data_IF_863655141636
#
_entry.id   IF_863655141636
#
_cell.length_a   1.000
_cell.length_b   1.000
_cell.length_c   1.000
_cell.angle_alpha   90.00
_cell.angle_beta   90.00
_cell.angle_gamma   90.00
#
_symmetry.space_group_name_H-M   'P 1'
#
loop_
_entity.id
_entity.type
_entity.pdbx_description
1 polymer ?
#
# COMPACT_ATOMS: atom_id res chain seq x y z
N UNK A 1 -15.43 14.65 -4.79
CA UNK A 1 -15.92 13.64 -6.10
C UNK A 1 -14.97 12.68 -6.60
N UNK A 2 -15.19 11.17 -5.88
CA UNK A 2 -14.43 10.44 -6.67
C UNK A 2 -14.93 9.80 -8.00
N UNK A 3 -13.84 9.70 -8.89
CA UNK A 3 -13.61 9.10 -10.25
C UNK A 3 -13.10 8.36 -10.47
N UNK A 4 -13.40 6.95 -10.89
CA UNK A 4 -12.89 5.88 -11.01
C UNK A 4 -12.66 5.69 -12.43
N UNK A 5 -11.35 6.06 -12.94
CA UNK A 5 -11.10 6.06 -13.89
C UNK A 5 -10.46 4.76 -14.81
N UNK A 6 -11.11 4.03 -15.48
CA UNK A 6 -10.94 3.11 -16.00
C UNK A 6 -9.58 2.98 -17.32
N UNK A 7 -8.77 3.35 -17.61
CA UNK A 7 -8.39 3.62 -18.85
C UNK A 7 -7.61 2.59 -19.06
N UNK A 8 -8.40 1.36 -20.10
CA UNK A 8 -7.53 1.11 -20.86
C UNK A 8 -6.84 1.47 -22.20
N UNK A 9 -5.43 1.08 -21.52
CA UNK A 9 -4.23 1.95 -22.57
C UNK A 9 -3.22 0.53 -23.20
N UNK A 10 -3.44 -0.36 -23.32
CA UNK A 10 -2.34 -1.42 -24.23
C UNK A 10 -1.74 -0.90 -25.26
N UNK A 11 -0.72 0.61 -25.35
CA UNK A 11 0.22 0.60 -25.80
C UNK A 11 1.42 0.08 -25.99
N UNK A 12 1.08 -1.13 -27.08
CA UNK A 12 2.21 -2.12 -27.44
C UNK A 12 3.20 -0.82 -28.18
N UNK A 13 4.43 -0.92 -27.34
CA UNK A 13 5.35 0.09 -27.82
C UNK A 13 6.21 -0.52 -28.93
N UNK A 14 5.89 -0.08 -30.28
CA UNK A 14 6.87 -0.22 -31.61
C UNK A 14 8.11 0.78 -31.47
N UNK A 15 9.09 -0.63 -30.82
CA UNK A 15 10.65 -0.41 -31.04
C UNK A 15 11.18 -0.68 -29.45
N UNK A 16 11.30 -1.62 -29.55
CA UNK A 16 12.40 -2.74 -28.30
C UNK A 16 12.69 -1.81 -27.36
N UNK A 17 11.74 -0.77 -26.84
CA UNK A 17 11.90 -0.59 -25.35
C UNK A 17 11.23 -1.36 -24.57
N UNK A 18 11.35 -1.67 -23.40
CA UNK A 18 10.73 -2.35 -22.28
C UNK A 18 9.31 -1.81 -21.98
N UNK A 19 8.11 -2.41 -22.26
CA UNK A 19 6.60 -1.77 -22.03
C UNK A 19 6.75 -0.66 -20.68
N UNK A 20 6.49 0.43 -20.93
CA UNK A 20 6.15 1.51 -19.72
C UNK A 20 4.52 1.05 -19.20
N UNK A 21 4.76 0.00 -18.66
CA UNK A 21 3.17 -0.91 -17.72
C UNK A 21 2.88 0.54 -16.38
N UNK A 22 2.10 1.15 -17.09
CA UNK A 22 1.57 1.91 -16.09
C UNK A 22 0.55 0.71 -15.14
N UNK A 23 0.12 0.68 -13.83
CA UNK A 23 -0.70 0.00 -13.22
C UNK A 23 -1.92 0.27 -13.66
N UNK A 24 -2.78 -1.00 -13.57
CA UNK A 24 -3.84 -1.33 -13.93
C UNK A 24 -5.19 -0.55 -12.97
N UNK A 25 -4.78 -0.87 -11.59
CA UNK A 25 -5.87 -0.27 -10.89
C UNK A 25 -5.29 0.87 -9.91
N UNK A 26 -6.42 2.14 -10.72
CA UNK A 26 -5.46 3.07 -10.17
C UNK A 26 -6.57 3.60 -9.35
N UNK A 27 -6.40 4.26 -8.57
CA UNK A 27 -7.59 5.70 -7.55
C UNK A 27 -6.48 6.94 -8.10
N UNK A 28 -7.42 7.95 -8.51
CA UNK A 28 -6.68 9.23 -8.60
C UNK A 28 -7.13 10.02 -7.26
N UNK A 29 -6.39 10.51 -6.61
CA UNK A 29 -6.64 11.71 -5.44
C UNK A 29 -6.17 13.46 -5.57
N UNK A 30 -7.38 14.13 -5.88
CA UNK A 30 -6.94 15.06 -6.37
C UNK A 30 -6.37 15.81 -8.05
N UNK A 31 -5.97 16.49 -8.00
CA UNK A 31 -5.72 16.77 -9.71
C UNK A 31 -4.35 16.60 -9.96
N UNK A 32 -3.93 15.24 -10.29
CA UNK A 32 -2.62 15.54 -10.54
C UNK A 32 -1.99 16.37 -11.92
N UNK A 33 -0.39 16.83 -11.86
CA UNK A 33 0.14 17.56 -12.16
C UNK A 33 0.45 16.58 -13.76
N UNK A 34 0.35 17.67 -15.01
CA UNK A 34 0.54 16.76 -16.41
C UNK A 34 2.01 16.16 -16.33
N UNK A 35 3.25 17.52 -15.94
CA UNK A 35 4.68 17.03 -15.82
C UNK A 35 5.16 15.94 -15.30
N UNK A 36 4.59 15.55 -14.09
CA UNK A 36 5.40 15.00 -13.01
C UNK A 36 3.91 14.63 -11.99
N UNK A 37 3.95 12.62 -11.91
CA UNK A 37 2.85 12.11 -11.97
C UNK A 37 3.49 11.25 -11.01
N UNK A 38 2.50 11.15 -9.61
CA UNK A 38 3.33 10.59 -8.24
C UNK A 38 1.89 9.07 -8.50
N UNK A 39 3.06 7.67 -8.46
CA UNK A 39 1.85 6.89 -8.11
C UNK A 39 2.71 5.83 -6.66
N UNK A 40 1.50 6.11 -5.92
CA UNK A 40 2.09 5.45 -4.61
C UNK A 40 1.27 3.91 -4.87
N UNK A 41 1.66 3.06 -4.08
CA UNK A 41 1.26 1.90 -4.03
C UNK A 41 0.47 1.58 -2.21
N UNK A 42 -0.61 1.34 -2.64
CA UNK A 42 -1.72 1.39 -1.51
C UNK A 42 -1.64 0.55 -0.42
N UNK A 43 -0.69 -0.64 -0.30
CA UNK A 43 0.38 -0.75 0.73
C UNK A 43 1.48 -0.05 1.95
N UNK A 44 1.80 0.98 0.97
CA UNK A 44 2.94 1.81 1.26
C UNK A 44 1.89 3.00 2.23
N UNK A 45 1.10 3.57 1.64
CA UNK A 45 -0.13 4.29 1.63
C UNK A 45 -0.69 4.00 2.78
N UNK A 46 -1.42 2.75 3.45
CA UNK A 46 -1.72 2.25 4.43
C UNK A 46 -1.07 1.75 5.29
N UNK A 47 0.22 1.53 5.10
CA UNK A 47 1.66 1.64 6.50
C UNK A 47 2.05 3.05 6.79
N UNK A 48 2.03 4.17 5.87
CA UNK A 48 2.06 5.55 6.42
C UNK A 48 1.23 5.76 7.39
N UNK A 49 -0.49 5.87 6.81
CA UNK A 49 -1.51 5.97 7.46
C UNK A 49 -1.81 5.59 9.00
N UNK A 50 -0.91 4.18 8.96
CA UNK A 50 -1.06 3.41 10.52
C UNK A 50 0.18 3.89 11.46
N UNK A 51 1.69 4.04 10.80
CA UNK A 51 2.82 4.78 11.48
C UNK A 51 2.04 6.40 11.94
N UNK A 52 1.09 6.93 11.13
CA UNK A 52 0.97 8.38 11.34
C UNK A 52 0.02 8.56 12.95
N UNK A 53 -0.81 7.53 13.14
CA UNK A 53 -1.72 7.25 14.00
C UNK A 53 -1.08 6.37 15.31
N UNK A 54 -0.25 5.79 15.06
CA UNK A 54 0.77 5.00 15.99
C UNK A 54 0.94 5.97 17.50
N UNK A 55 -0.05 5.92 18.31
CA UNK A 55 0.15 6.22 19.55
C UNK A 55 1.45 5.78 20.24
N UNK A 56 1.66 6.61 21.14
CA UNK A 56 3.04 5.64 22.36
C UNK A 56 2.31 5.28 23.74
N UNK A 57 3.49 4.51 24.30
CA UNK A 57 3.36 4.28 25.52
C UNK A 57 2.44 4.72 26.01
N UNK A 58 2.03 6.43 26.06
CA UNK A 58 1.51 6.96 27.02
C UNK A 58 0.12 7.71 26.56
N UNK A 59 -0.17 6.80 25.16
CA UNK A 59 -1.32 7.07 24.15
C UNK A 59 -0.98 8.62 23.59
N UNK A 60 -0.09 8.99 24.03
CA UNK A 60 -0.04 10.05 22.77
C UNK A 60 0.40 10.44 21.69
N UNK A 61 -0.09 11.16 20.53
CA UNK A 61 0.71 10.70 19.30
C UNK A 61 1.43 12.00 18.99
N UNK A 62 2.62 10.61 18.01
CA UNK A 62 3.74 11.43 18.24
C UNK A 62 4.23 11.95 16.76
N UNK A 63 5.17 12.49 16.35
CA UNK A 63 5.68 12.85 15.37
C UNK A 63 6.07 11.85 14.88
N UNK A 64 6.20 11.55 13.13
CA UNK A 64 6.39 10.19 12.71
C UNK A 64 7.49 10.71 11.34
N UNK A 65 8.29 10.25 11.37
CA UNK A 65 9.36 10.28 10.08
C UNK A 65 9.37 8.81 9.50
N UNK A 66 9.33 8.86 7.96
CA UNK A 66 9.87 7.69 7.28
C UNK A 66 10.39 7.70 5.64
N UNK A 67 11.83 7.17 5.31
CA UNK A 67 12.00 7.33 4.23
C UNK A 67 11.40 6.68 2.58
N UNK A 68 11.06 7.27 1.83
CA UNK A 68 9.92 6.84 0.93
C UNK A 68 10.83 5.97 -0.47
N UNK A 69 10.91 5.02 -0.99
CA UNK A 69 11.65 4.00 -1.64
C UNK A 69 10.54 3.49 -2.75
N UNK A 70 11.57 3.76 -4.18
CA UNK A 70 10.75 3.72 -5.20
C UNK A 70 11.81 3.65 -6.45
N UNK A 71 10.61 4.25 -7.82
CA UNK A 71 11.46 4.15 -9.10
C UNK A 71 10.95 5.58 -9.55
N UNK A 72 11.76 5.87 -10.31
CA UNK A 72 11.52 7.46 -11.07
C UNK A 72 12.07 6.90 -13.06
N UNK A 73 10.52 6.80 -13.47
CA UNK A 73 11.12 6.83 -14.70
C UNK A 73 10.65 7.87 -15.73
N UNK A 74 11.35 8.52 -16.65
CA UNK A 74 10.55 9.44 -17.86
C UNK A 74 10.10 8.56 -18.78
N UNK A 75 9.15 9.88 -19.79
CA UNK A 75 8.63 9.08 -21.13
C UNK A 75 8.26 10.48 -21.47
N UNK A 76 8.42 10.90 -22.57
CA UNK A 76 7.95 11.95 -23.30
C UNK A 76 7.68 13.24 -22.19
N UNK A 77 8.86 13.77 -21.82
CA UNK A 77 9.17 14.74 -21.17
C UNK A 77 8.24 14.92 -19.32
N UNK A 78 7.55 13.86 -19.42
CA UNK A 78 6.69 13.61 -18.35
C UNK A 78 7.37 12.26 -17.59
N UNK A 79 7.40 13.13 -16.10
CA UNK A 79 8.18 12.17 -14.53
C UNK A 79 7.37 11.32 -14.04
N UNK A 80 7.64 9.88 -13.82
CA UNK A 80 6.95 9.30 -13.20
C UNK A 80 7.41 8.61 -12.03
N UNK A 81 6.72 9.03 -10.77
CA UNK A 81 7.20 8.35 -9.75
C UNK A 81 6.59 7.07 -9.24
N UNK A 82 7.23 5.93 -9.14
CA UNK A 82 6.62 5.30 -8.66
C UNK A 82 7.00 4.56 -7.27
N UNK A 83 5.91 4.40 -5.88
CA UNK A 83 6.93 5.00 -4.64
C UNK A 83 6.00 3.30 -4.03
N UNK A 84 6.77 2.87 -3.81
CA UNK A 84 6.84 1.14 -3.49
C UNK A 84 7.17 0.64 -2.24
N UNK A 85 7.80 1.68 -1.20
CA UNK A 85 7.89 1.13 0.11
C UNK A 85 8.57 2.17 0.89
N UNK A 86 8.32 2.19 2.04
CA UNK A 86 8.67 3.07 2.93
C UNK A 86 8.85 2.33 4.22
N UNK A 87 10.39 3.19 4.90
CA UNK A 87 11.04 2.50 6.02
C UNK A 87 10.97 3.79 6.74
N UNK A 88 10.45 3.30 8.04
CA UNK A 88 10.63 4.05 9.28
C UNK A 88 11.98 4.61 9.25
N UNK A 89 12.33 5.90 10.06
CA UNK A 89 13.28 6.70 10.45
C UNK A 89 13.34 6.53 12.10
N UNK A 90 13.76 5.65 12.93
CA UNK A 90 13.52 5.07 14.00
C UNK A 90 14.24 5.92 15.37
N UNK A 91 14.11 6.15 16.36
CA UNK A 91 14.49 6.75 16.87
C UNK A 91 14.81 8.23 16.82
N UNK A 92 13.90 9.14 16.12
CA UNK A 92 14.05 10.30 15.50
C UNK A 92 13.32 11.28 16.38
N UNK A 93 13.93 12.24 17.07
CA UNK A 93 13.19 13.47 18.03
C UNK A 93 12.85 14.21 16.30
N UNK A 94 11.67 14.38 16.02
CA UNK A 94 11.46 15.36 15.07
C UNK A 94 9.79 16.34 15.20
N UNK A 95 10.06 17.32 15.33
CA UNK A 95 9.48 18.58 15.41
C UNK A 95 9.45 19.42 14.28
N UNK A 96 8.07 20.23 13.83
CA UNK A 96 8.35 21.17 12.57
C UNK A 96 10.01 22.14 13.01
N UNK A 97 9.98 22.44 13.75
CA UNK A 97 11.46 23.32 13.88
C UNK A 97 12.60 22.55 14.49
N UNK A 98 12.41 21.69 14.46
CA UNK A 98 13.67 20.41 14.65
C UNK A 98 13.86 19.29 13.96
N UNK A 99 14.28 19.35 12.75
CA UNK A 99 14.64 17.67 11.57
C UNK A 99 15.95 17.69 11.52
N UNK A 100 16.58 16.72 11.72
CA UNK A 100 17.77 16.13 11.05
C UNK A 100 17.68 14.76 11.18
N UNK A 101 18.22 14.12 10.51
CA UNK A 101 19.00 12.73 9.56
C UNK A 101 20.39 12.63 10.36
N UNK A 102 20.33 11.45 11.86
CA UNK A 102 21.80 11.17 11.73
C UNK A 102 22.21 9.86 11.04
N UNK A 103 23.61 9.99 11.14
CA UNK A 103 24.69 9.05 10.37
C UNK A 103 23.83 7.33 10.76
N UNK A 104 23.81 7.57 12.22
CA UNK A 104 23.16 5.65 12.46
C UNK A 104 21.95 5.48 12.39
N UNK A 105 20.90 6.25 11.87
CA UNK A 105 19.74 6.42 10.95
C UNK A 105 19.99 6.07 9.47
N UNK A 106 20.67 6.94 9.01
CA UNK A 106 21.07 6.73 7.64
C UNK A 106 21.35 5.38 7.21
N UNK A 107 22.54 4.85 8.26
CA UNK A 107 22.91 3.33 7.98
C UNK A 107 21.66 2.00 8.45
N UNK A 108 20.72 2.69 9.06
CA UNK A 108 20.12 1.57 9.56
C UNK A 108 18.93 1.58 8.27
N UNK A 109 18.60 2.79 7.61
CA UNK A 109 17.45 3.07 6.56
C UNK A 109 18.05 2.72 5.53
N UNK A 110 19.69 2.76 5.15
CA UNK A 110 20.55 2.08 3.88
C UNK A 110 20.57 0.09 4.29
N UNK A 111 20.26 0.29 5.90
CA UNK A 111 20.38 -1.75 6.12
C UNK A 111 19.17 -2.26 5.35
N UNK A 112 17.52 -1.69 6.20
CA UNK A 112 16.60 -1.79 5.69
C UNK A 112 16.57 -1.56 4.01
N UNK A 113 17.13 -0.92 3.47
CA UNK A 113 16.51 -0.49 2.18
C UNK A 113 17.03 -1.97 1.64
N UNK A 114 18.34 -2.59 1.43
CA UNK A 114 18.87 -3.79 1.47
C UNK A 114 17.92 -4.97 1.66
N UNK A 115 17.81 -5.18 2.56
CA UNK A 115 17.19 -6.29 2.72
C UNK A 115 15.42 -6.29 2.18
N UNK A 116 14.63 -5.17 2.03
CA UNK A 116 13.81 -5.28 1.78
C UNK A 116 13.42 -4.71 0.56
N UNK A 117 13.85 -3.75 -0.41
CA UNK A 117 13.60 -2.99 -1.32
C UNK A 117 15.34 -2.92 -2.31
N UNK A 118 15.78 -3.78 -2.13
CA UNK A 118 17.22 -3.77 -3.29
C UNK A 118 17.33 -3.46 -4.29
N UNK A 119 16.33 -3.52 -5.24
CA UNK A 119 15.64 -3.13 -6.83
C UNK A 119 15.33 -1.63 -6.68
N UNK A 120 14.90 -0.92 -5.25
CA UNK A 120 14.30 -0.02 -4.93
C UNK A 120 15.57 1.90 -5.27
N UNK A 121 15.38 2.69 -5.54
CA UNK A 121 16.02 3.72 -4.85
C UNK A 121 15.30 4.58 -3.44
N UNK A 122 15.79 5.42 -2.95
CA UNK A 122 14.91 6.78 -2.40
C UNK A 122 15.05 7.46 -3.05
N UNK A 123 13.61 8.17 -3.32
CA UNK A 123 12.38 8.90 -3.98
C UNK A 123 11.88 9.83 -3.17
N UNK A 124 12.00 9.77 -1.79
CA UNK A 124 11.67 11.23 -1.21
C UNK A 124 11.54 10.63 0.69
N UNK A 125 10.62 11.44 1.49
CA UNK A 125 10.51 11.19 2.64
C UNK A 125 9.10 11.63 2.94
N UNK A 126 8.84 11.13 4.10
CA UNK A 126 7.24 11.10 4.66
C UNK A 126 7.25 12.41 6.35
N UNK A 127 6.77 12.71 6.43
CA UNK A 127 6.85 13.86 7.64
C UNK A 127 5.42 13.89 8.56
N UNK A 128 4.67 13.27 9.35
CA UNK A 128 3.55 13.28 9.60
C UNK A 128 3.19 13.74 11.23
N UNK A 129 2.96 14.70 11.63
CA UNK A 129 2.66 15.22 12.78
C UNK A 129 1.01 15.60 13.32
N UNK A 130 0.86 15.20 14.46
CA UNK A 130 -0.90 15.52 14.72
C UNK A 130 -0.81 17.30 15.18
N UNK A 131 -2.22 17.73 14.31
CA UNK A 131 -2.82 18.69 14.04
C UNK A 131 -1.23 19.70 12.91
N UNK A 132 -0.87 18.89 12.28
CA UNK A 132 0.09 19.75 11.55
C UNK A 132 -0.71 20.52 10.47
N UNK A 133 -0.47 21.51 9.79
CA UNK A 133 -0.34 22.27 8.61
C UNK A 133 0.11 22.02 7.54
N UNK A 134 -0.39 21.38 6.43
CA UNK A 134 0.14 20.89 5.50
C UNK A 134 0.90 21.95 4.43
N UNK A 135 1.89 22.69 5.21
CA UNK A 135 2.96 23.70 4.81
C UNK A 135 4.26 23.35 4.93
N UNK A 136 5.12 23.62 4.43
CA UNK A 136 6.47 23.01 4.52
C UNK A 136 7.34 24.18 5.10
N UNK A 137 7.76 23.87 6.18
CA UNK A 137 8.64 24.76 7.39
C UNK A 137 10.31 24.98 6.48
N UNK A 138 10.46 26.43 6.82
CA UNK A 138 12.17 26.60 6.34
C UNK A 138 12.88 25.79 6.79
N UNK A 139 12.61 24.84 7.99
CA UNK A 139 13.64 23.55 8.64
C UNK A 139 13.36 22.36 7.45
N UNK A 140 11.87 22.19 7.33
CA UNK A 140 12.05 20.76 6.57
C UNK A 140 12.30 21.21 5.20
N UNK A 141 12.37 22.26 4.42
CA UNK A 141 13.12 22.47 3.45
C UNK A 141 14.66 22.35 3.12
N UNK A 142 15.38 22.82 4.29
CA UNK A 142 16.79 22.96 4.32
C UNK A 142 16.93 21.85 4.44
N UNK A 143 16.61 20.55 5.64
CA UNK A 143 16.36 19.16 5.63
C UNK A 143 16.22 18.29 4.09
N UNK A 144 15.13 18.57 3.79
CA UNK A 144 15.03 18.36 1.99
C UNK A 144 16.23 18.72 1.25
N UNK A 145 16.39 19.83 1.27
CA UNK A 145 17.75 19.77 0.12
C UNK A 145 19.32 19.16 0.71
N UNK A 146 19.45 18.97 2.00
CA UNK A 146 20.41 18.39 2.62
C UNK A 146 20.43 16.64 2.45
N UNK A 147 19.60 15.96 2.37
CA UNK A 147 19.17 14.73 2.34
C UNK A 147 18.68 14.35 1.30
N UNK A 148 17.89 15.10 0.67
CA UNK A 148 17.53 14.67 -0.67
C UNK A 148 17.54 15.19 -2.16
N UNK A 149 17.89 16.58 -1.63
CA UNK A 149 17.68 17.14 -3.14
C UNK A 149 16.72 17.46 -3.88
N UNK A 150 16.83 17.95 -4.84
CA UNK A 150 15.57 18.65 -5.18
C UNK A 150 14.67 17.83 -6.33
N UNK A 151 15.26 16.21 -6.75
CA UNK A 151 14.19 15.24 -7.42
C UNK A 151 13.48 14.71 -6.66
N UNK A 152 13.61 14.67 -5.17
CA UNK A 152 12.55 13.42 -4.64
C UNK A 152 11.91 14.73 -4.06
N UNK A 153 10.71 13.52 -3.38
CA UNK A 153 9.40 14.28 -2.85
C UNK A 153 9.12 14.24 -1.55
N UNK A 154 8.49 15.03 -0.88
CA UNK A 154 8.17 15.34 0.67
C UNK A 154 6.58 14.92 0.54
N UNK A 155 6.12 14.19 1.39
CA UNK A 155 4.90 13.86 2.08
C UNK A 155 4.60 14.62 3.11
N UNK A 156 3.58 15.33 3.23
CA UNK A 156 3.09 15.65 4.77
C UNK A 156 1.67 14.57 5.28
N UNK A 157 1.44 14.92 5.64
CA UNK A 157 0.18 13.56 6.57
C UNK A 157 0.05 14.54 7.67
N UNK A 158 -1.54 14.34 8.20
CA UNK A 158 -1.95 15.13 9.53
C UNK A 158 -2.99 14.03 9.54
N UNK A 159 -2.68 13.24 11.12
CA UNK A 159 -3.10 11.99 10.58
C UNK A 159 -4.71 11.81 11.56
N UNK A 160 -4.98 12.80 12.34
CA UNK A 160 -6.36 12.95 12.59
C UNK A 160 -7.50 13.61 11.86
N UNK A 161 -7.22 14.58 10.69
CA UNK A 161 -8.22 14.54 9.65
C UNK A 161 -8.09 14.22 8.55
N UNK A 162 -6.63 13.18 8.30
CA UNK A 162 -6.34 12.63 6.87
C UNK A 162 -6.53 13.27 5.86
N UNK A 163 -5.52 14.26 6.38
CA UNK A 163 -5.22 15.56 5.03
C UNK A 163 -3.82 14.65 4.87
N UNK A 164 -3.47 14.72 3.42
CA UNK A 164 -1.95 14.52 3.04
C UNK A 164 -1.91 15.48 1.95
N UNK A 165 -0.63 15.70 1.78
CA UNK A 165 -0.19 16.52 0.56
C UNK A 165 1.56 15.93 0.11
N UNK A 166 1.59 15.76 -1.16
CA UNK A 166 3.03 16.01 -1.74
C UNK A 166 3.74 16.76 -1.87
N UNK A 167 4.80 17.82 -1.87
CA UNK A 167 5.47 18.52 -2.50
C UNK A 167 6.83 18.26 -2.97
N UNK A 168 7.58 19.07 -3.82
CA UNK A 168 8.54 19.14 -4.65
C UNK A 168 9.26 19.85 -4.68
N UNK A 169 10.62 20.21 -4.94
CA UNK A 169 11.41 20.96 -5.12
C UNK A 169 11.39 22.03 -6.99
N UNK A 170 11.00 23.43 -6.34
CA UNK A 170 11.03 23.95 -7.67
C UNK A 170 10.78 25.16 -7.45
N UNK A 171 11.58 25.91 -8.52
CA UNK A 171 12.44 27.10 -8.23
C UNK A 171 12.80 27.92 -6.77
N UNK A 172 13.36 27.34 -6.62
CA UNK A 172 14.19 27.61 -5.17
C UNK A 172 13.46 27.34 -3.85
N UNK A 173 11.99 26.75 -4.33
CA UNK A 173 10.40 26.84 -3.06
C UNK A 173 10.15 25.06 -3.13
N UNK A 174 9.32 24.84 -1.98
CA UNK A 174 8.49 23.42 -2.16
C UNK A 174 7.41 23.66 -2.23
N UNK A 175 6.85 23.35 -3.64
CA UNK A 175 5.44 23.61 -4.49
C UNK A 175 4.43 22.23 -3.82
N UNK A 176 3.52 22.22 -3.43
CA UNK A 176 2.33 21.62 -3.30
C UNK A 176 2.08 20.89 -4.60
N UNK A 177 2.01 19.83 -4.45
CA UNK A 177 1.11 18.98 -5.88
C UNK A 177 -0.19 18.87 -5.37
N UNK A 178 -1.06 19.60 -7.02
CA UNK A 178 -2.31 18.94 -6.77
C UNK A 178 -3.16 17.60 -6.78
N UNK A 179 -2.20 16.72 -7.16
CA UNK A 179 -3.00 15.24 -6.62
C UNK A 179 -1.55 14.02 -7.19
N UNK A 180 -2.38 13.04 -6.83
CA UNK A 180 -1.30 11.89 -6.97
C UNK A 180 -2.30 10.88 -7.43
N UNK A 181 -1.37 9.53 -7.92
CA UNK A 181 -2.19 8.22 -7.90
C UNK A 181 -2.40 7.22 -6.55
N UNK A 182 -2.87 6.68 -6.63
CA UNK A 182 -2.81 5.19 -5.55
C UNK A 182 -3.33 4.09 -6.75
N UNK A 183 -2.23 2.83 -6.67
CA UNK A 183 -2.59 1.60 -6.86
C UNK A 183 -1.97 0.73 -6.50
N UNK A 184 -2.90 -0.25 -6.65
CA UNK A 184 -2.72 -1.74 -5.99
C UNK A 184 -1.72 -2.77 -6.88
N UNK A 185 -0.76 -3.20 -6.58
CA UNK A 185 0.44 -4.51 -6.79
C UNK A 185 0.76 -5.24 -5.59
N UNK A 186 0.96 -6.67 -6.24
CA UNK A 186 1.78 -7.54 -5.17
C UNK A 186 3.08 -6.73 -4.90
N UNK A 187 2.86 -6.13 -3.40
CA UNK A 187 4.51 -5.84 -2.71
C UNK A 187 4.87 -6.74 -2.09
N UNK A 188 5.36 -7.79 -2.27
CA UNK A 188 6.26 -8.77 -1.36
C UNK A 188 7.38 -8.27 -0.27
N UNK A 189 7.95 -6.88 -0.89
CA UNK A 189 9.27 -6.53 0.43
C UNK A 189 8.30 -5.71 1.56
N UNK A 190 7.31 -4.99 1.08
CA UNK A 190 6.63 -3.97 1.70
C UNK A 190 6.03 -5.09 2.48
N UNK A 191 5.16 -5.97 2.33
CA UNK A 191 4.41 -6.92 3.10
C UNK A 191 5.19 -7.61 4.11
N UNK A 192 6.08 -7.31 3.81
CA UNK A 192 7.24 -9.05 4.66
C UNK A 192 7.91 -7.41 5.75
N UNK A 193 8.55 -6.19 5.67
CA UNK A 193 8.61 -5.03 6.46
C UNK A 193 7.91 -4.33 7.41
N UNK A 194 5.96 -4.68 6.98
CA UNK A 194 4.96 -4.09 7.81
C UNK A 194 4.94 -5.22 8.56
N UNK A 195 4.94 -6.32 8.20
CA UNK A 195 4.84 -7.59 9.44
C UNK A 195 5.98 -8.24 10.61
N UNK A 196 7.61 -7.52 9.78
CA UNK A 196 8.43 -7.49 11.00
C UNK A 196 8.40 -6.60 11.92
N UNK A 197 7.54 -4.98 11.12
CA UNK A 197 7.84 -4.07 12.00
C UNK A 197 6.44 -3.65 12.88
N UNK A 198 5.62 -4.25 12.72
CA UNK A 198 4.39 -4.12 13.68
C UNK A 198 3.93 -5.02 14.72
N UNK A 199 5.39 -6.21 15.01
CA UNK A 199 5.73 -7.08 15.98
C UNK A 199 6.88 -6.18 16.74
N UNK A 200 7.39 -5.17 16.41
CA UNK A 200 7.74 -4.83 16.60
C UNK A 200 7.01 -3.06 17.07
N UNK A 201 5.95 -2.49 16.87
CA UNK A 201 5.37 -1.67 17.33
C UNK A 201 4.29 -2.10 18.05
N UNK A 202 4.02 -3.00 18.31
CA UNK A 202 3.09 -3.75 19.22
C UNK A 202 3.40 -4.32 20.38
N UNK A 203 3.80 -3.88 21.18
CA UNK A 203 4.68 -4.63 22.40
C UNK A 203 3.94 -4.72 23.11
N UNK A 204 2.32 -5.35 23.32
CA UNK A 204 1.46 -6.01 23.96
C UNK A 204 1.56 -6.91 23.28
N UNK A 205 0.83 -7.95 24.27
CA UNK A 205 0.22 -9.33 23.91
C UNK A 205 -0.91 -9.10 23.03
N UNK A 206 -1.37 -9.08 22.04
CA UNK A 206 -2.89 -9.47 21.79
C UNK A 206 -3.08 -10.76 22.33
N UNK A 207 -3.72 -9.87 23.33
CA UNK A 207 -4.85 -10.83 23.43
C UNK A 207 -5.74 -11.60 22.58
N UNK A 208 -5.19 -12.96 22.08
CA UNK A 208 -5.66 -13.53 21.08
C UNK A 208 -7.12 -13.34 21.48
N UNK A 209 -7.61 -12.92 20.35
CA UNK A 209 -9.28 -12.77 20.08
C UNK A 209 -9.29 -13.92 19.16
N UNK A 210 -9.23 -15.54 19.95
CA UNK A 210 -9.72 -16.75 19.28
C UNK A 210 -10.94 -16.39 18.96
N UNK A 211 -10.97 -15.69 17.78
CA UNK A 211 -12.46 -15.22 17.48
C UNK A 211 -13.31 -16.83 17.33
N UNK A 212 -14.31 -17.13 18.53
CA UNK A 212 -14.66 -18.45 18.83
C UNK A 212 -15.08 -19.26 17.29
N UNK A 213 -15.40 -18.16 16.59
CA UNK A 213 -16.18 -18.79 14.92
C UNK A 213 -14.97 -18.90 14.52
N UNK A 214 -13.87 -18.29 14.69
CA UNK A 214 -12.77 -19.24 13.89
C UNK A 214 -12.47 -20.43 13.82
N UNK A 215 -12.40 -21.03 15.15
CA UNK A 215 -12.59 -22.17 15.86
C UNK A 215 -13.15 -23.00 15.00
N UNK A 216 -14.18 -22.57 15.60
CA UNK A 216 -16.07 -23.49 15.15
C UNK A 216 -15.82 -23.55 13.38
N UNK A 217 -15.21 -22.51 12.55
CA UNK A 217 -15.61 -23.24 11.25
C UNK A 217 -14.21 -23.71 10.74
N UNK A 218 -12.96 -23.43 11.35
CA UNK A 218 -12.09 -24.81 11.30
C UNK A 218 -12.48 -26.09 12.08
N UNK A 219 -13.11 -26.70 12.79
CA UNK A 219 -14.21 -27.86 13.15
C UNK A 219 -15.07 -28.10 12.53
N UNK A 220 -15.88 -27.29 12.02
CA UNK A 220 -16.72 -27.62 10.88
C UNK A 220 -16.05 -28.11 9.51
N UNK A 221 -15.15 -27.36 9.02
CA UNK A 221 -13.95 -28.02 7.98
C UNK A 221 -13.03 -29.15 8.21
N UNK A 222 -13.00 -29.24 9.53
CA UNK A 222 -12.11 -30.46 10.09
C UNK A 222 -13.63 -31.83 9.90
N UNK A 223 -14.30 -31.45 10.47
CA UNK A 223 -15.31 -33.04 10.83
C UNK A 223 -16.29 -33.08 9.05
N UNK A 224 -16.11 -32.20 8.45
CA UNK A 224 -16.42 -32.05 6.72
C UNK A 224 -15.44 -33.05 6.30
N UNK A 225 -14.22 -32.68 6.84
CA UNK A 225 -13.24 -33.60 5.59
C UNK A 225 -13.21 -35.50 6.22
N UNK A 226 -13.50 -35.27 7.24
CA UNK A 226 -13.09 -36.93 7.88
C UNK A 226 -14.68 -37.83 7.51
N UNK A 227 -15.74 -37.06 7.84
CA UNK A 227 -17.07 -37.41 7.11
C UNK A 227 -16.67 -37.77 5.23
N UNK A 228 -16.02 -37.57 4.62
CA UNK A 228 -15.74 -37.48 2.78
C UNK A 228 -14.84 -38.41 2.79
N UNK A 229 -14.21 -39.62 4.17
CA UNK A 229 -13.53 -40.76 3.97
C UNK A 229 -13.79 -41.57 3.72
N UNK A 230 -15.18 -41.84 4.28
CA UNK A 230 -15.91 -43.48 3.69
C UNK A 230 -16.37 -43.47 2.31
N UNK A 231 -16.60 -44.22 1.63
CA UNK A 231 -17.26 -44.14 0.14
C UNK A 231 -18.73 -44.67 0.70
N UNK A 232 -19.55 -43.53 0.65
CA UNK A 232 -20.95 -44.20 1.06
C UNK A 232 -21.12 -44.89 -0.05
N UNK A 233 -21.94 -46.09 -0.09
CA UNK A 233 -22.70 -46.97 -1.14
C UNK A 233 -24.14 -46.13 -1.42
N UNK A 234 -24.15 -46.25 -2.50
CA UNK A 234 -25.24 -45.72 -3.33
C UNK A 234 -26.13 -45.79 -3.02
N UNK A 235 -27.16 -45.01 -2.38
CA UNK A 235 -28.59 -45.12 -1.89
C UNK A 235 -29.84 -45.51 -2.62
N UNK A 236 -30.28 -45.96 -2.40
CA UNK A 236 -31.56 -46.49 -3.26
C UNK A 236 -32.07 -45.18 -4.17
N UNK A 237 -32.32 -44.52 -3.33
CA UNK A 237 -32.91 -43.22 -3.39
C UNK A 237 -31.85 -42.17 -4.60
N UNK A 238 -30.40 -42.26 -4.67
CA UNK A 238 -29.93 -41.35 -5.75
C UNK A 238 -30.69 -41.81 -7.37
N UNK A 239 -30.86 -43.75 -7.11
CA UNK A 239 -31.69 -43.73 -8.61
C UNK A 239 -32.60 -43.71 -8.97
N UNK A 240 -33.42 -43.71 -8.09
CA UNK A 240 -35.42 -43.27 -7.56
C UNK A 240 -35.05 -41.39 -8.49
N UNK A 241 -34.10 -40.63 -8.26
CA UNK A 241 -34.12 -39.52 -8.72
C UNK A 241 -33.47 -39.04 -10.03
N UNK A 242 -32.64 -39.87 -10.69
CA UNK A 242 -32.30 -39.87 -11.43
C UNK A 242 -33.38 -41.00 -12.41
N UNK A 243 -33.88 -41.56 -12.39
CA UNK A 243 -34.86 -41.95 -13.28
C UNK A 243 -36.05 -40.89 -13.45
N UNK A 244 -36.36 -40.26 -12.43
CA UNK A 244 -38.00 -39.10 -12.46
C UNK A 244 -37.11 -37.68 -13.63
N UNK A 245 -35.98 -37.67 -13.53
CA UNK A 245 -35.63 -36.80 -14.57
C UNK A 245 -35.55 -37.20 -15.79
N UNK A 246 -35.50 -38.15 -16.33
CA UNK A 246 -35.62 -38.81 -17.73
C UNK A 246 -36.87 -39.17 -17.88
N UNK A 247 -37.99 -39.57 -17.07
CA UNK A 247 -39.22 -39.10 -17.87
C UNK A 247 -39.43 -38.19 -18.50
N UNK A 248 -38.95 -37.13 -17.31
CA UNK A 248 -39.79 -35.78 -17.06
C UNK A 248 -39.50 -34.85 -18.41
N UNK A 249 -38.19 -36.00 -18.82
CA UNK A 249 -37.33 -35.02 -20.17
C UNK A 249 -37.67 -35.39 -22.09
N UNK A 250 -38.48 -36.99 -21.75
CA UNK A 250 -38.93 -37.77 -22.90
C UNK A 250 -39.96 -36.47 -23.55
N UNK A 251 -40.32 -36.73 -25.23
CA UNK A 251 -40.78 -36.32 -25.39
C UNK A 251 -42.16 -36.77 -25.73
N UNK A 252 -43.86 -35.66 -25.26
CA UNK A 252 -44.50 -36.57 -25.35
C UNK A 252 -45.14 -37.62 -26.60
N UNK A 253 -45.65 -38.46 -26.65
CA UNK A 253 -46.18 -39.18 -27.84
C UNK A 253 -47.00 -38.70 -28.56
N UNK A 254 -47.92 -37.55 -28.17
CA UNK A 254 -48.13 -36.51 -28.64
C UNK A 254 -47.81 -35.15 -29.60
N UNK A 255 -47.10 -34.75 -29.44
CA UNK A 255 -46.08 -34.30 -30.59
C UNK A 255 -45.48 -34.85 -31.99
N UNK A 256 -46.74 -35.56 -33.00
CA UNK A 256 -46.09 -36.16 -33.90
C UNK A 256 -47.16 -35.98 -34.99
#
# INVERSE_FOLDING_TARGET
MIEVIYKDESQEGQNGEEPFGLPRNIRQIGLAAEDYRIYMEDYVYTFLVRLARTEDSLGEAKTRVAVLTGNLKWRSQTAYLFIKGAIIAEEMEAAPDHIDFSENQWKQIQEAQKEYFEDQEIVGWFFSQPQLLLKVSEVMSKVHMKHFGGEKVLMLMEPQEREDAFFRYENNEMVRLGGYYLYYEKNPGMQTYMIDKNEELQPEPQEKYEDQAVKDFRKIIADKKETRKEPAAPSVFSYGLTACCLLYTSPSPRDR
#
